data_IF_528766258502
#
_entry.id   IF_528766258502
#
_cell.length_a   1.000
_cell.length_b   1.000
_cell.length_c   1.000
_cell.angle_alpha   90.00
_cell.angle_beta   90.00
_cell.angle_gamma   90.00
#
_symmetry.space_group_name_H-M   'P 1'
#
loop_
_entity.id
_entity.type
_entity.pdbx_description
1 polymer ?
#
# COMPACT_ATOMS: atom_id res chain seq x y z
N UNK A 1 -26.87 -5.15 4.34
CA UNK A 1 -26.23 -5.49 2.90
C UNK A 1 -24.47 -5.57 4.42
N UNK A 2 -23.89 -6.55 3.40
CA UNK A 2 -22.61 -6.89 4.12
C UNK A 2 -21.48 -5.42 4.42
N UNK A 3 -20.54 -5.60 5.64
CA UNK A 3 -20.09 -4.62 5.67
C UNK A 3 -19.40 -3.58 4.10
N UNK A 4 -18.69 -4.43 3.48
CA UNK A 4 -17.69 -4.45 2.21
C UNK A 4 -18.72 -3.75 1.53
N UNK A 5 -20.69 -4.00 1.37
CA UNK A 5 -21.11 -3.23 0.93
C UNK A 5 -21.41 -2.22 1.18
N UNK A 6 -22.18 -1.69 2.64
CA UNK A 6 -22.05 -0.67 3.62
C UNK A 6 -21.26 0.39 2.89
N UNK A 7 -19.61 0.21 3.12
CA UNK A 7 -18.69 1.01 2.39
C UNK A 7 -18.69 1.06 1.02
N UNK A 8 -18.88 0.43 0.16
CA UNK A 8 -19.38 1.14 -0.97
C UNK A 8 -20.00 1.91 -1.32
N UNK A 9 -21.40 1.73 -0.87
CA UNK A 9 -22.70 2.90 -0.22
C UNK A 9 -22.26 4.06 -0.19
N UNK A 10 -21.15 4.06 1.30
CA UNK A 10 -21.26 5.17 1.71
C UNK A 10 -20.27 5.88 0.45
N UNK A 11 -19.29 5.45 0.00
CA UNK A 11 -18.37 5.96 -1.06
C UNK A 11 -19.44 6.51 -2.02
N UNK A 12 -20.35 5.85 -2.56
CA UNK A 12 -20.78 6.24 -3.50
C UNK A 12 -21.75 7.57 -3.39
N UNK A 13 -22.24 7.64 -2.43
CA UNK A 13 -22.71 8.65 -1.62
C UNK A 13 -21.97 10.07 -1.58
N UNK A 14 -20.98 10.16 -1.16
CA UNK A 14 -19.62 11.43 -1.26
C UNK A 14 -19.24 11.55 -3.17
N UNK A 15 -19.43 10.78 -3.72
CA UNK A 15 -18.73 10.93 -5.19
C UNK A 15 -20.19 11.18 -6.09
N UNK A 16 -21.53 11.33 -5.30
CA UNK A 16 -22.36 11.84 -6.07
C UNK A 16 -22.43 13.93 -5.99
N UNK A 17 -21.21 14.38 -5.39
CA UNK A 17 -20.52 15.32 -4.76
C UNK A 17 -19.52 15.90 -5.88
N UNK A 18 -18.66 15.15 -6.72
CA UNK A 18 -18.03 15.21 -7.46
C UNK A 18 -16.71 15.68 -6.99
N UNK A 19 -15.96 15.48 -6.16
CA UNK A 19 -14.82 16.10 -5.29
C UNK A 19 -13.46 15.78 -6.41
N UNK A 20 -13.25 17.01 -5.89
CA UNK A 20 -11.60 16.70 -6.57
C UNK A 20 -11.00 15.79 -5.85
N UNK A 21 -10.99 16.11 -4.37
CA UNK A 21 -10.16 15.07 -3.17
C UNK A 21 -11.06 14.11 -2.67
N UNK A 22 -10.56 13.17 -2.33
CA UNK A 22 -11.50 12.22 -1.71
C UNK A 22 -10.35 11.34 -0.51
N UNK A 23 -10.64 11.75 0.58
CA UNK A 23 -10.20 11.46 2.06
C UNK A 23 -10.88 10.30 2.67
N UNK A 24 -10.08 9.24 3.04
CA UNK A 24 -10.52 8.09 3.65
C UNK A 24 -10.26 7.42 4.49
N UNK A 25 -10.74 7.76 5.97
CA UNK A 25 -10.04 7.17 7.13
C UNK A 25 -10.20 5.71 7.50
N UNK A 26 -9.56 4.70 7.19
CA UNK A 26 -9.34 3.56 7.22
C UNK A 26 -10.28 2.67 7.21
N UNK A 27 -10.70 2.86 5.24
CA UNK A 27 -11.74 2.29 4.58
C UNK A 27 -11.85 0.70 4.67
N UNK A 28 -11.06 0.15 4.91
CA UNK A 28 -10.39 -1.40 5.13
C UNK A 28 -10.74 -1.86 6.94
N UNK A 29 -10.81 -1.33 7.41
CA UNK A 29 -10.97 -1.78 8.82
C UNK A 29 -12.08 -2.55 9.30
N UNK A 30 -12.87 -2.91 8.54
CA UNK A 30 -14.13 -4.66 9.01
C UNK A 30 -14.05 -5.12 7.88
N UNK A 31 -12.94 -5.01 7.22
CA UNK A 31 -13.69 -6.06 5.76
C UNK A 31 -12.20 -7.14 6.29
N UNK A 32 -13.09 -8.32 5.23
CA UNK A 32 -12.36 -9.80 5.22
C UNK A 32 -11.14 -9.08 3.71
N UNK A 33 -10.12 -10.26 3.92
CA UNK A 33 -9.06 -9.62 2.94
C UNK A 33 -9.14 -9.59 1.32
N UNK A 34 -10.38 -10.38 0.97
CA UNK A 34 -10.91 -10.35 -0.20
C UNK A 34 -12.13 -8.82 -0.16
N UNK A 35 -12.32 -8.56 0.95
CA UNK A 35 -13.57 -7.40 0.12
C UNK A 35 -12.46 -6.15 0.38
N UNK A 36 -11.69 -5.86 1.37
CA UNK A 36 -10.42 -4.83 1.53
C UNK A 36 -9.72 -4.74 0.20
N UNK A 37 -9.40 -5.72 -1.03
CA UNK A 37 -8.75 -5.66 -1.84
C UNK A 37 -9.85 -5.06 -3.19
N UNK A 38 -11.05 -6.19 -3.42
CA UNK A 38 -12.02 -5.42 -3.88
C UNK A 38 -12.46 -3.83 -3.77
N UNK A 39 -12.85 -2.94 -2.55
CA UNK A 39 -12.40 -1.90 -2.02
C UNK A 39 -11.42 -0.69 -2.43
N UNK A 40 -9.67 -1.32 -2.45
CA UNK A 40 -8.98 -0.85 -3.05
C UNK A 40 -8.95 -0.51 -4.34
N UNK A 41 -9.26 -1.32 -5.01
CA UNK A 41 -9.47 -1.90 -6.78
C UNK A 41 -10.06 -1.13 -7.13
N UNK A 42 -11.52 -0.59 -6.45
CA UNK A 42 -12.81 0.37 -6.91
C UNK A 42 -11.71 1.31 -6.45
N UNK A 43 -11.36 1.79 -5.60
CA UNK A 43 -11.05 3.48 -4.93
C UNK A 43 -9.78 3.96 -6.34
N UNK A 44 -8.76 2.63 -6.50
CA UNK A 44 -7.52 2.97 -7.66
C UNK A 44 -8.50 3.18 -8.98
N UNK A 45 -9.63 2.88 -9.41
CA UNK A 45 -10.11 2.53 -10.55
C UNK A 45 -10.86 4.32 -10.39
N UNK A 46 -11.52 4.85 -9.43
CA UNK A 46 -11.60 6.40 -9.30
C UNK A 46 -10.69 6.63 -9.50
N UNK A 47 -9.97 6.87 -8.89
CA UNK A 47 -8.82 7.70 -8.99
C UNK A 47 -8.22 8.09 -11.09
N UNK A 48 -8.28 6.60 -11.48
CA UNK A 48 -7.47 6.68 -12.90
C UNK A 48 -9.04 7.30 -13.82
N UNK A 49 -9.83 6.98 -13.43
CA UNK A 49 -11.11 7.26 -14.33
C UNK A 49 -11.38 8.44 -14.25
N UNK A 50 -11.59 9.29 -13.11
CA UNK A 50 -11.84 10.77 -12.61
C UNK A 50 -10.83 11.57 -11.97
N UNK A 51 -9.87 11.28 -11.99
CA UNK A 51 -8.49 12.36 -12.04
C UNK A 51 -8.89 12.82 -10.73
N UNK A 52 -9.36 11.61 -9.65
CA UNK A 52 -9.84 12.30 -8.39
C UNK A 52 -8.45 12.59 -7.62
N UNK A 53 -7.80 13.14 -6.81
CA UNK A 53 -7.21 12.93 -5.66
C UNK A 53 -7.82 11.86 -4.88
N UNK A 54 -6.78 11.50 -4.51
CA UNK A 54 -7.42 10.19 -3.04
C UNK A 54 -6.22 10.21 -1.79
N UNK A 55 -6.51 10.47 -0.84
CA UNK A 55 -5.82 10.04 0.56
C UNK A 55 -6.22 9.18 1.21
N UNK A 56 -5.76 7.90 1.32
CA UNK A 56 -5.61 7.22 2.46
C UNK A 56 -5.12 6.67 3.54
N UNK A 57 -5.79 7.03 5.15
CA UNK A 57 -5.19 6.83 6.09
C UNK A 57 -5.73 5.38 6.84
N UNK A 58 -4.05 4.43 6.83
CA UNK A 58 -4.22 3.08 6.81
C UNK A 58 -3.62 2.57 7.87
N UNK A 59 -3.65 1.64 8.99
CA UNK A 59 -2.55 1.12 9.40
C UNK A 59 -1.94 -0.45 8.91
N UNK A 60 -3.08 -0.98 7.90
CA UNK A 60 -2.33 -1.86 6.83
C UNK A 60 -2.25 -2.44 5.62
N UNK A 61 -1.16 -2.23 5.07
CA UNK A 61 -0.87 -1.78 3.92
C UNK A 61 -0.85 -2.35 3.09
N UNK A 62 -0.53 -3.95 2.67
CA UNK A 62 -0.95 -4.99 2.26
C UNK A 62 -1.34 -4.65 0.35
N UNK A 63 -2.64 -4.08 0.38
CA UNK A 63 -3.17 -3.79 -1.11
C UNK A 63 -2.76 -2.69 -0.92
N UNK A 64 -2.75 -1.69 -0.47
CA UNK A 64 -2.51 -0.35 -0.92
C UNK A 64 -1.38 0.48 -1.88
N UNK A 65 0.22 -0.30 -0.89
CA UNK A 65 1.00 0.06 -1.43
C UNK A 65 1.32 -0.10 -3.15
N UNK A 66 0.81 -0.77 -3.78
CA UNK A 66 0.99 -1.10 -5.15
C UNK A 66 0.14 0.06 -6.12
N UNK A 67 -1.06 0.30 -5.85
CA UNK A 67 -1.28 1.46 -6.03
C UNK A 67 -1.08 2.88 -5.43
N UNK A 68 -0.32 3.12 -4.63
CA UNK A 68 -0.19 4.44 -3.98
C UNK A 68 0.88 4.84 -4.69
N UNK A 69 0.90 6.17 -5.02
CA UNK A 69 1.86 7.24 -5.71
C UNK A 69 2.98 7.54 -4.83
N UNK A 70 2.42 7.72 -3.23
CA UNK A 70 3.16 8.41 -2.42
C UNK A 70 2.29 7.67 -0.90
N UNK A 71 3.91 7.53 -0.07
CA UNK A 71 3.43 7.00 1.31
C UNK A 71 3.72 7.65 2.28
N UNK A 72 2.96 8.39 2.94
CA UNK A 72 3.89 9.25 4.31
C UNK A 72 2.70 8.71 5.31
N UNK A 73 4.13 8.73 6.01
CA UNK A 73 4.41 7.89 7.65
C UNK A 73 4.60 9.04 8.58
N UNK A 74 3.66 9.27 9.34
CA UNK A 74 3.69 9.82 10.92
C UNK A 74 3.90 9.23 12.25
N UNK A 75 4.93 9.85 12.54
CA UNK A 75 5.39 9.53 13.99
C UNK A 75 5.13 10.49 15.22
N UNK A 76 4.43 10.24 16.27
CA UNK A 76 4.35 11.36 17.38
C UNK A 76 4.29 13.00 16.09
N UNK A 77 3.07 13.18 16.04
CA UNK A 77 2.96 13.99 14.99
C UNK A 77 3.49 14.17 14.36
N UNK A 78 4.45 14.22 13.48
CA UNK A 78 5.38 14.63 12.81
C UNK A 78 5.46 13.72 11.60
N UNK A 79 5.62 14.18 10.27
CA UNK A 79 6.15 13.40 8.63
C UNK A 79 7.77 12.43 9.15
N UNK A 80 7.49 12.07 9.08
CA UNK A 80 8.96 10.95 9.35
C UNK A 80 9.34 10.34 8.34
N UNK A 81 8.53 9.75 7.53
CA UNK A 81 8.73 9.50 6.13
C UNK A 81 7.56 10.69 4.92
N UNK A 82 8.30 10.81 3.95
CA UNK A 82 7.48 11.25 2.62
C UNK A 82 8.07 11.07 1.60
N UNK A 83 7.41 10.03 1.05
CA UNK A 83 7.94 9.39 -0.25
C UNK A 83 7.31 8.49 -1.34
N UNK A 84 7.65 7.91 -2.26
CA UNK A 84 7.20 6.87 -3.15
C UNK A 84 7.33 5.44 -2.23
N UNK A 85 6.35 4.44 -2.26
CA UNK A 85 6.37 3.33 -1.04
C UNK A 85 7.60 2.78 -1.74
N UNK A 86 8.09 2.53 -2.62
CA UNK A 86 9.62 1.95 -2.60
C UNK A 86 10.32 2.21 -2.22
N UNK A 87 10.89 3.24 -2.24
CA UNK A 87 12.26 4.13 -1.40
C UNK A 87 11.67 4.40 -0.09
N UNK A 88 10.31 5.07 0.19
CA UNK A 88 9.65 4.94 2.22
C UNK A 88 10.15 3.81 2.65
N UNK A 89 10.08 2.43 2.06
CA UNK A 89 10.09 1.09 2.59
C UNK A 89 11.59 0.39 2.44
N UNK A 90 12.47 1.05 1.77
CA UNK A 90 13.64 0.58 1.75
C UNK A 90 14.80 0.50 3.25
N UNK A 91 14.18 1.63 3.93
CA UNK A 91 15.11 1.65 5.08
C UNK A 91 14.25 0.60 5.91
N UNK A 92 14.91 -0.44 6.53
CA UNK A 92 14.26 -0.86 7.79
C UNK A 92 13.65 -0.50 9.03
N UNK A 93 14.26 0.85 9.37
CA UNK A 93 13.92 1.69 10.47
C UNK A 93 11.84 1.85 10.29
N UNK A 94 12.01 2.20 9.28
CA UNK A 94 10.11 2.10 9.01
C UNK A 94 9.52 1.24 9.53
N UNK A 95 9.86 -0.06 9.96
CA UNK A 95 9.27 -1.27 10.68
C UNK A 95 9.02 -0.57 11.77
N UNK A 96 10.00 0.13 12.38
CA UNK A 96 10.04 0.66 13.86
C UNK A 96 9.31 2.04 14.16
N UNK A 97 8.42 2.23 13.15
CA UNK A 97 7.74 3.57 13.05
C UNK A 97 6.28 3.35 13.86
N UNK A 98 5.98 2.06 14.36
CA UNK A 98 5.24 1.99 14.07
C UNK A 98 3.44 1.54 13.12
N UNK A 99 4.09 1.47 11.88
CA UNK A 99 3.55 0.93 10.73
C UNK A 99 3.99 -0.66 10.67
N UNK A 100 2.66 -1.02 10.59
CA UNK A 100 2.90 -3.08 10.30
C UNK A 100 3.45 -3.42 8.95
N UNK A 101 4.93 -3.56 8.19
CA UNK A 101 5.34 -3.38 7.18
C UNK A 101 4.47 -4.69 6.82
N UNK A 102 3.88 -4.81 5.40
CA UNK A 102 3.50 -5.86 4.69
C UNK A 102 4.63 -7.48 5.01
N UNK A 103 4.45 -8.54 4.73
CA UNK A 103 5.17 -9.91 4.55
C UNK A 103 6.48 -9.29 3.82
N UNK A 104 5.78 -9.21 2.20
CA UNK A 104 6.94 -8.98 1.43
C UNK A 104 7.88 -7.70 1.50
N UNK A 105 7.55 -7.04 1.94
CA UNK A 105 8.66 -6.15 2.90
C UNK A 105 9.58 -6.47 3.46
N UNK A 106 9.07 -7.13 4.79
CA UNK A 106 9.91 -7.63 5.48
C UNK A 106 11.05 -9.24 4.90
N UNK A 107 10.50 -9.99 3.81
CA UNK A 107 11.53 -10.50 3.52
C UNK A 107 11.93 -10.32 2.68
N UNK A 108 11.90 -9.28 2.03
CA UNK A 108 12.87 -8.19 1.33
C UNK A 108 14.11 -7.49 2.24
N UNK A 109 13.65 -7.61 3.43
CA UNK A 109 15.10 -6.85 4.23
C UNK A 109 15.48 -8.18 5.09
N UNK A 110 15.19 -9.57 5.05
CA UNK A 110 15.12 -10.54 5.39
C UNK A 110 16.55 -11.16 4.82
N UNK A 111 16.18 -10.88 2.76
CA UNK A 111 17.49 -11.40 2.27
C UNK A 111 18.29 -10.14 2.27
N UNK A 112 17.70 -9.09 2.10
CA UNK A 112 18.87 -8.38 2.08
C UNK A 112 20.08 -8.54 3.35
N UNK A 113 19.88 -8.17 4.29
CA UNK A 113 20.65 -9.13 5.35
C UNK A 113 21.39 -10.18 5.10
N UNK A 114 20.85 -11.33 4.52
CA UNK A 114 21.50 -12.65 3.91
C UNK A 114 22.44 -12.47 2.90
N UNK A 115 22.44 -10.85 2.67
CA UNK A 115 23.61 -10.61 1.49
C UNK A 115 22.81 -10.76 -0.31
N UNK A 116 21.64 -10.87 -0.07
CA UNK A 116 20.47 -10.71 -1.29
C UNK A 116 20.18 -9.54 -1.66
N UNK A 117 20.93 -8.99 -3.00
CA UNK A 117 20.59 -7.80 -3.83
C UNK A 117 19.78 -8.14 -4.51
N UNK A 118 18.42 -6.89 -3.78
CA UNK A 118 17.26 -6.98 -5.01
C UNK A 118 17.69 -5.40 -5.68
N UNK A 119 16.85 -5.18 -6.67
CA UNK A 119 16.83 -4.04 -7.28
C UNK A 119 16.14 -2.87 -6.49
N UNK A 120 14.63 -3.56 -6.44
CA UNK A 120 13.63 -2.51 -6.01
C UNK A 120 13.18 -3.54 -4.42
N UNK A 121 12.54 -2.43 -3.78
CA UNK A 121 11.56 -3.06 -2.71
C UNK A 121 10.40 -3.76 -3.26
N UNK A 122 10.50 -4.83 -3.14
CA UNK A 122 9.07 -5.74 -3.78
C UNK A 122 7.39 -5.01 -2.58
N UNK A 123 6.65 -4.52 -3.53
CA UNK A 123 5.34 -3.96 -2.79
C UNK A 123 4.19 -5.16 -2.52
N UNK A 124 4.58 -5.96 -4.07
CA UNK A 124 3.97 -7.71 -3.61
C UNK A 124 4.70 -8.59 -4.13
N UNK A 125 3.90 -9.91 -4.18
CA UNK A 125 4.28 -10.99 -4.17
C UNK A 125 5.15 -11.25 -5.73
N UNK A 126 4.44 -10.84 -6.48
CA UNK A 126 4.14 -10.93 -8.00
C UNK A 126 5.69 -9.90 -8.19
N UNK A 127 5.77 -9.25 -7.13
CA UNK A 127 6.91 -8.21 -7.81
C UNK A 127 8.42 -8.89 -7.15
N UNK A 128 8.26 -9.70 -5.77
CA UNK A 128 9.36 -10.07 -5.33
C UNK A 128 10.05 -11.59 -6.11
N UNK A 129 8.81 -11.73 -6.48
CA UNK A 129 9.56 -13.15 -7.98
C UNK A 129 9.82 -12.81 -8.89
N UNK A 130 9.37 -11.51 -9.54
CA UNK A 130 10.04 -11.15 -10.40
C UNK A 130 11.76 -10.41 -10.12
N UNK A 131 11.96 -9.89 -8.69
CA UNK A 131 13.31 -9.69 -8.65
C UNK A 131 13.91 -10.86 -8.52
N UNK A 132 13.53 -11.89 -7.95
CA UNK A 132 14.54 -13.27 -7.69
C UNK A 132 14.49 -13.74 -9.21
N UNK A 133 13.61 -13.99 -9.83
CA UNK A 133 14.14 -14.56 -10.83
C UNK A 133 15.23 -13.59 -11.67
N UNK A 134 14.85 -12.63 -11.66
CA UNK A 134 15.92 -11.46 -12.25
C UNK A 134 17.75 -11.80 -11.15
N UNK A 135 17.44 -12.42 -9.83
CA UNK A 135 18.90 -12.44 -9.34
C UNK A 135 19.13 -13.74 -9.45
N UNK A 136 18.55 -14.43 -10.15
CA UNK A 136 18.93 -15.94 -10.37
C UNK A 136 19.86 -16.44 -11.36
N UNK A 137 20.27 -15.27 -12.68
CA UNK A 137 21.20 -15.16 -13.04
C UNK A 137 22.62 -14.77 -12.47
N UNK A 138 22.82 -14.91 -10.62
CA UNK A 138 24.25 -15.02 -9.67
C UNK A 138 24.39 -16.62 -9.60
N UNK A 139 23.73 -17.40 -10.40
CA UNK A 139 24.35 -19.13 -9.69
C UNK A 139 25.10 -19.11 -10.82
N UNK A 140 26.54 -18.66 -10.66
CA UNK A 140 27.48 -19.33 -11.39
C UNK A 140 28.88 -18.88 -10.60
#
# INVERSE_FOLDING_TARGET
LSSGQQQKVAIGSVLVMRPEILVLDEPTSELDPRSARDLIDLIARLNRELGMTIVIVEHRLNFILEKADRLVIVNRGRVAVDDSPQEALRSREVGRLGASLPKVVQLYHALSEMGFTLSKVPLSIEQLETELRGASAWAH
#
